data_IF_491001878311
#
_entry.id   IF_491001878311
#
_cell.length_a   1.000
_cell.length_b   1.000
_cell.length_c   1.000
_cell.angle_alpha   90.00
_cell.angle_beta   90.00
_cell.angle_gamma   90.00
#
_symmetry.space_group_name_H-M   'P 1'
#
loop_
_entity.id
_entity.type
_entity.pdbx_description
1 polymer ?
#
# COMPACT_ATOMS: atom_id res chain seq x y z
N UNK A 1 -14.82 12.25 -4.46
CA UNK A 1 -14.06 13.11 -3.50
C UNK A 1 -12.56 13.48 -4.21
N UNK A 2 -12.65 14.52 -3.25
CA UNK A 2 -10.91 15.10 -3.57
C UNK A 2 -10.33 15.08 -2.74
N UNK A 3 -9.03 14.48 -2.00
CA UNK A 3 -8.08 14.43 -1.04
C UNK A 3 -6.56 14.73 -0.96
N UNK A 4 -6.30 15.75 0.02
CA UNK A 4 -5.06 15.67 0.42
C UNK A 4 -4.24 14.97 0.48
N UNK A 5 -2.74 15.27 0.62
CA UNK A 5 -1.66 14.17 0.89
C UNK A 5 -1.80 14.16 2.56
N UNK A 6 -1.87 13.15 3.39
CA UNK A 6 -2.29 12.57 5.25
C UNK A 6 -0.72 11.86 5.11
N UNK A 7 -0.13 11.82 6.71
CA UNK A 7 1.09 11.35 7.21
C UNK A 7 0.48 9.55 7.24
N UNK A 8 1.12 9.26 7.21
CA UNK A 8 1.05 7.26 7.08
C UNK A 8 2.34 7.49 8.62
N UNK A 9 1.67 7.51 9.69
CA UNK A 9 2.58 7.31 10.88
C UNK A 9 3.49 6.13 10.88
N UNK A 10 5.21 6.27 11.34
CA UNK A 10 6.17 5.36 11.33
C UNK A 10 6.51 5.95 13.24
N UNK A 11 7.46 5.01 13.55
CA UNK A 11 7.88 5.63 14.90
C UNK A 11 8.04 6.72 15.21
N UNK A 12 9.29 8.07 14.26
CA UNK A 12 9.69 8.69 14.88
C UNK A 12 8.00 9.86 14.13
N UNK A 13 7.49 9.70 13.51
CA UNK A 13 6.29 10.40 13.54
C UNK A 13 4.94 10.25 14.81
N UNK A 14 5.12 9.37 15.43
CA UNK A 14 4.65 8.90 16.60
C UNK A 14 5.14 9.62 17.45
N UNK A 15 6.06 9.52 18.29
CA UNK A 15 7.37 10.30 18.72
C UNK A 15 7.14 12.08 18.64
N UNK A 16 7.28 12.33 17.05
CA UNK A 16 7.34 14.10 16.95
C UNK A 16 5.79 14.52 17.38
N UNK A 17 4.96 14.02 17.03
CA UNK A 17 3.37 14.62 17.00
C UNK A 17 2.51 13.83 18.08
N UNK A 18 3.21 13.30 19.20
CA UNK A 18 2.60 12.64 20.05
C UNK A 18 1.42 11.58 20.41
N UNK A 19 1.26 10.83 18.85
CA UNK A 19 0.21 10.00 18.75
C UNK A 19 -0.31 8.89 19.51
N UNK A 20 -1.23 8.92 19.78
CA UNK A 20 -1.59 7.35 20.95
C UNK A 20 -1.24 6.57 20.51
N UNK A 21 -0.99 6.00 19.16
CA UNK A 21 -0.47 4.89 18.44
C UNK A 21 -0.01 4.96 17.07
N UNK A 22 0.65 3.82 16.49
CA UNK A 22 0.83 4.02 15.05
C UNK A 22 -0.32 3.82 14.01
N UNK A 23 -1.25 4.90 13.60
CA UNK A 23 -2.24 4.51 12.98
C UNK A 23 -2.17 3.80 11.39
N UNK A 24 -3.14 3.33 10.65
CA UNK A 24 -3.20 2.57 9.28
C UNK A 24 -3.22 4.01 9.04
N UNK A 25 -2.36 3.21 7.53
CA UNK A 25 -2.31 4.53 6.47
C UNK A 25 -3.69 4.91 6.14
N UNK A 26 -4.34 6.30 6.08
CA UNK A 26 -6.02 6.73 5.93
C UNK A 26 -5.80 6.29 4.14
N UNK A 27 -5.06 6.59 3.62
CA UNK A 27 -5.13 5.93 2.00
C UNK A 27 -5.60 4.75 2.07
N UNK A 28 -4.62 3.94 2.52
CA UNK A 28 -5.11 2.29 2.75
C UNK A 28 -6.57 2.12 3.06
N UNK A 29 -6.65 2.64 4.29
CA UNK A 29 -7.92 2.57 5.06
C UNK A 29 -9.28 2.45 3.70
N UNK A 30 -9.40 3.69 3.59
CA UNK A 30 -10.50 4.19 2.15
C UNK A 30 -10.33 3.15 0.90
N UNK A 31 -9.60 2.97 0.47
CA UNK A 31 -8.94 1.98 -0.77
C UNK A 31 -9.94 0.49 -0.31
N UNK A 32 -9.38 -0.28 1.29
CA UNK A 32 -9.39 -1.54 1.47
C UNK A 32 -11.22 -1.03 1.55
N UNK A 33 -12.27 0.03 1.61
CA UNK A 33 -13.40 0.26 1.94
C UNK A 33 -14.32 0.28 0.69
N UNK A 34 -13.84 1.25 -0.39
CA UNK A 34 -14.09 1.37 -1.56
C UNK A 34 -14.10 0.36 -2.88
N UNK A 35 -13.06 -0.28 -2.60
CA UNK A 35 -11.90 -1.22 -3.39
C UNK A 35 -11.70 -0.68 -5.05
N UNK A 36 -11.00 -0.87 -5.93
CA UNK A 36 -10.91 -1.19 -6.87
C UNK A 36 -9.72 -0.40 -7.46
N UNK A 37 -9.20 0.29 -8.50
CA UNK A 37 -7.90 0.62 -9.26
C UNK A 37 -7.55 2.11 -9.06
N UNK A 38 -6.27 2.15 -8.64
CA UNK A 38 -5.36 3.91 -8.64
C UNK A 38 -4.87 3.34 -10.09
N UNK A 39 -5.54 4.87 -11.12
CA UNK A 39 -4.58 5.19 -12.26
C UNK A 39 -3.67 6.35 -12.16
N UNK A 40 -2.80 5.89 -11.85
CA UNK A 40 -1.64 7.15 -12.21
C UNK A 40 -1.06 7.68 -13.52
N UNK A 41 -1.06 8.55 -13.93
CA UNK A 41 -0.68 9.48 -15.18
C UNK A 41 0.07 10.50 -14.64
N UNK A 42 1.39 10.70 -15.62
CA UNK A 42 2.09 12.11 -15.11
C UNK A 42 1.50 13.10 -16.51
N UNK A 43 1.82 14.29 -15.34
CA UNK A 43 1.87 15.97 -16.51
C UNK A 43 2.92 15.94 -17.15
N UNK A 44 2.72 15.94 -18.44
CA UNK A 44 4.11 16.07 -19.31
C UNK A 44 4.30 17.88 -19.65
N UNK A 45 5.15 17.95 -19.07
CA UNK A 45 5.43 19.65 -19.72
C UNK A 45 6.43 19.63 -21.17
N UNK A 46 6.61 20.67 -21.82
CA UNK A 46 7.12 20.73 -23.15
C UNK A 46 8.51 20.99 -22.59
N UNK A 47 8.80 21.74 -21.91
CA UNK A 47 10.09 22.35 -21.19
C UNK A 47 10.81 21.52 -20.31
N UNK A 48 10.28 20.44 -20.03
CA UNK A 48 10.80 19.07 -18.48
C UNK A 48 11.18 18.04 -19.38
N UNK A 49 12.58 17.87 -19.55
CA UNK A 49 12.99 16.51 -20.44
C UNK A 49 12.80 15.51 -19.18
N UNK A 50 12.48 13.89 -20.39
CA UNK A 50 12.31 13.24 -19.81
C UNK A 50 13.74 12.25 -19.84
N UNK A 51 13.40 11.30 -18.94
CA UNK A 51 15.03 10.56 -18.89
C UNK A 51 15.05 9.03 -19.52
N UNK A 52 13.92 8.16 -19.72
CA UNK A 52 13.80 7.43 -21.17
C UNK A 52 13.53 8.03 -22.63
N UNK A 53 14.48 7.92 -22.95
CA UNK A 53 14.56 8.34 -24.40
C UNK A 53 13.51 7.34 -25.11
N UNK A 54 12.35 8.12 -26.24
CA UNK A 54 11.12 7.58 -27.20
C UNK A 54 10.17 7.62 -25.93
N UNK A 55 9.93 7.81 -24.66
CA UNK A 55 8.84 7.83 -24.58
C UNK A 55 7.55 9.32 -24.48
N UNK A 56 7.38 9.46 -26.07
CA UNK A 56 6.79 10.26 -26.03
C UNK A 56 4.90 10.77 -25.99
N UNK A 57 4.71 9.86 -25.22
CA UNK A 57 2.99 9.67 -25.33
C UNK A 57 3.27 9.46 -23.38
N UNK A 58 2.18 9.80 -22.76
CA UNK A 58 1.86 9.15 -21.57
C UNK A 58 1.70 7.66 -21.21
N UNK A 59 2.54 7.33 -20.74
CA UNK A 59 2.67 5.69 -19.78
C UNK A 59 1.38 6.02 -18.63
N UNK A 60 0.12 5.28 -18.45
CA UNK A 60 -0.78 5.13 -17.82
C UNK A 60 -0.57 3.87 -16.86
N UNK A 61 -0.15 3.74 -15.14
CA UNK A 61 -0.24 2.62 -14.41
C UNK A 61 -1.57 2.61 -13.68
N UNK A 62 -1.98 1.05 -14.12
CA UNK A 62 -3.30 0.86 -13.32
C UNK A 62 -2.74 -0.01 -12.01
N UNK A 63 -3.36 0.39 -10.83
CA UNK A 63 -2.71 -0.53 -9.49
C UNK A 63 -3.93 -0.95 -8.90
N UNK A 64 -3.69 -2.41 -8.96
CA UNK A 64 -4.72 -2.87 -7.91
C UNK A 64 -4.62 -2.10 -6.88
N UNK A 65 -5.42 -2.14 -5.94
CA UNK A 65 -6.06 -1.43 -5.00
C UNK A 65 -6.43 -2.22 -3.32
N UNK A 66 -6.15 -3.53 -3.57
CA UNK A 66 -6.93 -4.04 -2.51
C UNK A 66 -6.07 -5.65 -2.21
N UNK A 67 -5.75 -5.71 -1.24
CA UNK A 67 -5.13 -6.97 -1.02
C UNK A 67 -3.43 -7.39 -0.69
N UNK A 68 -2.87 -8.47 -1.15
CA UNK A 68 -1.73 -8.47 -0.90
C UNK A 68 -1.04 -7.39 0.43
N UNK A 69 0.30 -7.73 0.52
CA UNK A 69 0.97 -7.16 1.58
C UNK A 69 -0.01 -5.94 2.35
N UNK A 70 -0.76 -5.24 1.78
CA UNK A 70 -1.46 -4.55 2.65
C UNK A 70 -2.77 -4.93 3.49
N UNK A 71 -2.95 -6.21 3.46
CA UNK A 71 -3.70 -6.77 4.11
C UNK A 71 -3.21 -8.19 4.67
N UNK A 72 -1.79 -8.18 4.48
CA UNK A 72 -0.74 -8.99 5.26
C UNK A 72 -1.21 -9.17 6.30
N UNK A 73 -0.54 -10.41 7.35
CA UNK A 73 -0.86 -9.81 9.23
C UNK A 73 0.53 -10.45 9.44
N UNK A 74 1.43 -9.28 10.00
CA UNK A 74 3.03 -9.76 10.25
C UNK A 74 2.69 -10.03 11.80
N UNK A 75 4.12 -11.03 11.73
CA UNK A 75 4.28 -11.61 13.25
C UNK A 75 5.99 -11.91 13.48
N UNK A 76 6.27 -11.47 14.61
CA UNK A 76 7.58 -11.48 14.75
C UNK A 76 7.82 -13.32 15.26
N UNK A 77 8.78 -13.96 15.22
CA UNK A 77 9.27 -15.13 15.35
C UNK A 77 9.90 -14.64 16.82
N UNK A 78 9.86 -15.77 17.52
CA UNK A 78 10.97 -14.96 18.91
C UNK A 78 12.77 -15.99 18.86
N UNK A 79 12.60 -17.07 17.78
CA UNK A 79 13.85 -17.86 17.48
C UNK A 79 13.97 -18.40 16.18
N UNK A 80 14.56 -19.90 16.27
CA UNK A 80 14.70 -20.55 15.07
C UNK A 80 13.64 -21.52 15.26
N UNK A 81 13.55 -22.12 13.52
CA UNK A 81 12.07 -23.07 13.74
C UNK A 81 11.93 -23.22 12.20
N UNK A 82 10.68 -23.58 11.97
CA UNK A 82 9.89 -23.68 10.59
C UNK A 82 8.84 -24.12 10.36
N UNK A 83 8.54 -22.74 9.35
CA UNK A 83 7.28 -22.16 9.33
C UNK A 83 6.50 -23.50 8.16
N UNK A 84 5.09 -23.14 8.67
CA UNK A 84 4.11 -24.20 7.59
C UNK A 84 2.86 -23.10 7.75
N UNK A 85 2.43 -22.96 6.82
CA UNK A 85 0.73 -22.36 6.50
C UNK A 85 0.10 -23.55 6.18
N UNK A 86 -1.41 -23.95 6.83
CA UNK A 86 -2.54 -25.07 6.76
C UNK A 86 -3.53 -24.11 6.76
N UNK A 87 -4.08 -24.48 5.59
CA UNK A 87 -5.64 -24.85 5.52
C UNK A 87 -6.76 -25.67 6.04
N UNK A 88 -7.47 -25.15 6.65
CA UNK A 88 -8.45 -26.44 7.30
C UNK A 88 -9.80 -25.81 6.75
N UNK A 89 -10.28 -26.71 6.06
CA UNK A 89 -12.08 -26.24 6.15
C UNK A 89 -12.46 -26.33 6.79
N UNK A 90 -13.38 -25.70 6.65
CA UNK A 90 -14.90 -25.65 7.94
C UNK A 90 -15.71 -27.05 7.97
N UNK A 91 -15.03 -27.91 6.77
CA UNK A 91 -15.69 -29.54 6.85
C UNK A 91 -14.59 -30.52 7.58
N UNK A 92 -13.26 -30.01 8.10
CA UNK A 92 -12.10 -30.39 8.62
C UNK A 92 -11.32 -30.84 7.31
N UNK A 93 -11.80 -30.56 6.60
CA UNK A 93 -10.47 -31.13 5.46
C UNK A 93 -9.31 -30.26 5.25
N UNK A 94 -7.97 -30.79 5.11
CA UNK A 94 -6.69 -30.34 5.44
C UNK A 94 -6.08 -30.39 3.95
#
# INVERSE_FOLDING_TARGET
>A
GVKCATITPDEQRVEEFKLKKMWKSPNGTIRNILGGTIFREPIIMKNVPRLVPGWTKPIIVGRHAFGDQYRATDFRYPGKGKLTIKFVGEDGTV
#
